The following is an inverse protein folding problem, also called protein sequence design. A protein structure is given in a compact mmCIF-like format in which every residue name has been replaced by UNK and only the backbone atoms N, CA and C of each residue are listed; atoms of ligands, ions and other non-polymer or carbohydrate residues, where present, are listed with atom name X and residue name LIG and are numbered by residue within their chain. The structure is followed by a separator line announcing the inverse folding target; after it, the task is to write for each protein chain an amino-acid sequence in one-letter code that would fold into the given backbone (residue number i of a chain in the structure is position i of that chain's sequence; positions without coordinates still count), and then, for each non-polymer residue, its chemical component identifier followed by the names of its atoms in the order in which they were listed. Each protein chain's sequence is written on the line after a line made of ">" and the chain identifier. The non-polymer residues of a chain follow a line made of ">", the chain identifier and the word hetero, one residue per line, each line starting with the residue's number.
data_IF_102063253319
#
_entry.id   IF_102063253319
#
_cell.length_a   1.000
_cell.length_b   1.000
_cell.length_c   1.000
_cell.angle_alpha   90.00
_cell.angle_beta   90.00
_cell.angle_gamma   90.00
#
_symmetry.space_group_name_H-M   'P 1'
#
loop_
_entity.id
_entity.type
_entity.pdbx_description
1 polymer ?
#
# COMPACT_ATOMS: atom_id res chain seq x y z
N UNK A 1 7.01 -16.13 7.11
CA UNK A 1 7.08 -15.61 5.92
C UNK A 1 7.05 -14.23 5.79
N UNK A 2 6.96 -13.49 4.38
CA UNK A 2 6.67 -12.40 4.51
C UNK A 2 6.16 -12.61 2.70
N UNK A 3 5.41 -10.94 2.67
CA UNK A 3 3.61 -11.06 1.44
C UNK A 3 3.91 -9.29 1.35
N UNK A 4 4.07 -9.08 0.44
CA UNK A 4 3.49 -7.81 -0.32
C UNK A 4 2.77 -7.99 -0.74
N UNK A 5 1.46 -7.64 -0.69
CA UNK A 5 0.33 -7.03 -1.19
C UNK A 5 0.34 -6.45 -2.60
N UNK A 6 0.22 -6.11 -3.83
CA UNK A 6 0.46 -4.88 -4.52
C UNK A 6 -1.36 -4.59 -5.08
N UNK A 7 -1.77 -3.67 -4.89
CA UNK A 7 -3.15 -2.79 -5.04
C UNK A 7 -3.25 -1.56 -5.89
N UNK A 8 -3.81 -1.12 -6.88
CA UNK A 8 -4.53 -0.03 -7.19
C UNK A 8 -5.22 0.61 -6.13
N UNK A 9 -6.04 0.08 -5.26
CA UNK A 9 -6.96 0.14 -4.60
C UNK A 9 -7.09 -0.20 -2.79
N UNK A 10 -7.25 0.22 -1.89
CA UNK A 10 -7.58 0.20 -0.61
C UNK A 10 -8.84 0.71 0.11
N UNK A 11 -9.26 0.14 0.56
CA UNK A 11 -10.85 1.06 1.25
C UNK A 11 -10.51 2.47 1.78
N UNK A 12 -9.27 2.65 2.71
CA UNK A 12 -9.03 3.64 3.17
C UNK A 12 -8.84 4.96 2.61
N UNK A 13 -8.38 5.03 1.33
CA UNK A 13 -7.62 5.57 0.70
C UNK A 13 -8.24 5.90 -0.79
N UNK A 14 -8.63 4.87 -1.41
CA UNK A 14 -9.18 4.94 -2.65
C UNK A 14 -10.48 3.94 -2.80
N UNK A 15 -11.31 3.90 -3.14
CA UNK A 15 -12.13 2.67 -3.43
C UNK A 15 -12.71 3.26 -5.08
N UNK A 16 -12.99 2.40 -5.76
CA UNK A 16 -13.67 2.43 -7.25
C UNK A 16 -14.91 1.40 -7.31
N UNK A 17 -14.78 0.26 -6.26
CA UNK A 17 -15.71 -0.51 -6.34
C UNK A 17 -15.34 -2.14 -6.01
N UNK A 18 -15.85 -3.15 -5.59
CA UNK A 18 -16.00 -4.35 -4.41
C UNK A 18 -14.47 -4.68 -4.35
N UNK A 19 -13.43 -4.77 -5.02
CA UNK A 19 -11.52 -5.39 -5.48
C UNK A 19 -11.49 -4.56 -4.00
N UNK A 20 -11.54 -3.40 -3.37
CA UNK A 20 -10.81 -2.99 -2.28
C UNK A 20 -11.15 -3.69 -0.98
N UNK A 21 -12.43 -4.34 -0.71
CA UNK A 21 -12.84 -4.91 -0.01
C UNK A 21 -12.03 -6.03 0.77
N UNK A 22 -11.70 -7.12 -0.94
CA UNK A 22 -10.87 -8.19 -0.80
C UNK A 22 -9.26 -7.74 -0.58
N UNK A 23 -9.02 -6.44 -1.18
CA UNK A 23 -7.36 -6.00 -1.09
C UNK A 23 -7.64 -5.61 0.20
N UNK A 24 -8.44 -5.21 1.49
CA UNK A 24 -8.08 -5.08 2.48
C UNK A 24 -8.20 -6.33 3.68
N UNK A 25 -9.70 -6.99 3.13
CA UNK A 25 -10.13 -8.85 4.43
C UNK A 25 -8.44 -9.45 4.37
N UNK A 26 -8.24 -9.89 2.74
CA UNK A 26 -7.18 -11.10 3.26
C UNK A 26 -5.95 -10.85 3.63
N UNK A 27 -5.04 -9.38 3.46
CA UNK A 27 -3.90 -9.05 4.10
C UNK A 27 -4.19 -9.06 5.50
N UNK A 28 -5.28 -8.21 6.09
CA UNK A 28 -5.48 -8.68 7.53
C UNK A 28 -5.65 -10.22 7.91
N UNK A 29 -6.88 -10.96 7.30
CA UNK A 29 -6.47 -11.90 8.07
C UNK A 29 -5.06 -12.86 7.90
N UNK A 30 -4.53 -12.29 6.97
CA UNK A 30 -2.65 -13.29 7.15
C UNK A 30 -2.05 -12.71 7.88
N UNK A 31 -2.04 -11.76 8.52
CA UNK A 31 -0.93 -10.99 9.14
C UNK A 31 -1.07 -11.64 11.00
N UNK A 32 -2.19 -12.51 11.47
CA UNK A 32 -1.70 -13.40 12.50
C UNK A 32 -0.72 -14.53 11.74
N UNK A 33 -0.63 -14.75 10.83
CA UNK A 33 0.76 -16.20 10.33
C UNK A 33 1.47 -15.63 9.45
N UNK A 34 2.04 -14.53 8.97
CA UNK A 34 3.11 -13.74 8.00
C UNK A 34 3.44 -12.22 8.33
N UNK A 35 4.06 -11.50 8.07
CA UNK A 35 4.59 -10.38 7.72
C UNK A 35 3.94 -9.92 6.79
N UNK A 36 3.06 -9.17 6.62
CA UNK A 36 2.01 -8.66 5.68
C UNK A 36 2.04 -7.00 5.22
N UNK A 37 2.39 -6.60 4.32
CA UNK A 37 2.76 -5.49 3.73
C UNK A 37 1.65 -5.24 2.88
N UNK A 38 1.13 -3.89 2.51
CA UNK A 38 1.00 -3.55 1.06
C UNK A 38 1.27 -2.38 0.67
N UNK A 39 1.82 -2.57 -0.47
CA UNK A 39 1.59 -1.21 -1.41
C UNK A 39 0.41 -0.85 -2.50
N UNK A 40 0.18 0.64 -2.39
CA UNK A 40 -0.67 1.50 -3.31
C UNK A 40 0.21 2.50 -3.90
N UNK A 41 0.04 3.01 -5.18
CA UNK A 41 0.00 3.96 -5.55
C UNK A 41 0.15 5.23 -4.64
N UNK A 42 1.18 6.15 -4.98
CA UNK A 42 0.91 7.78 -3.81
C UNK A 42 0.16 8.34 -4.91
N UNK A 43 -0.99 8.29 -5.21
CA UNK A 43 -2.17 8.83 -5.73
C UNK A 43 -2.38 10.68 -4.67
N UNK A 44 -2.62 11.52 -4.90
CA UNK A 44 -2.79 13.23 -4.21
C UNK A 44 -3.72 12.57 -3.01
N UNK A 45 -5.21 11.82 -3.20
CA UNK A 45 -5.74 11.43 -2.03
C UNK A 45 -5.12 10.36 -0.99
N UNK A 46 -4.44 9.53 -1.39
CA UNK A 46 -3.52 8.84 -0.82
C UNK A 46 -2.50 9.63 -0.17
N UNK A 47 -1.69 10.37 -0.21
CA UNK A 47 -0.87 11.22 0.61
C UNK A 47 -1.09 12.11 1.36
N UNK A 48 -2.58 13.31 0.91
CA UNK A 48 -2.94 13.75 1.49
C UNK A 48 -3.38 12.91 2.85
N UNK A 49 -3.91 11.91 3.16
CA UNK A 49 -3.88 11.49 4.60
C UNK A 49 -2.42 11.33 5.35
N UNK A 50 -1.56 10.88 4.81
CA UNK A 50 -0.74 10.67 5.19
C UNK A 50 0.23 11.19 6.30
N UNK A 51 0.47 10.82 7.98
CA UNK A 51 1.11 11.45 8.16
C UNK A 51 2.64 10.63 8.33
N UNK A 52 3.64 11.08 8.91
CA UNK A 52 5.10 10.27 8.73
C UNK A 52 5.48 9.28 7.85
N UNK A 53 5.38 9.83 6.61
CA UNK A 53 5.74 9.19 5.78
C UNK A 53 7.54 8.99 5.28
N UNK A 54 8.30 7.82 5.80
CA UNK A 54 9.37 8.10 5.32
C UNK A 54 9.41 7.49 4.02
N UNK A 55 10.60 7.95 3.41
CA UNK A 55 11.27 7.30 1.99
C UNK A 55 12.16 6.08 2.23
N UNK A 56 11.52 5.24 2.32
CA UNK A 56 12.67 3.94 2.58
C UNK A 56 13.23 3.32 1.17
N UNK A 57 13.30 4.22 -0.39
CA UNK A 57 13.77 3.28 -1.56
C UNK A 57 13.47 4.37 -2.25
N UNK A 58 14.24 4.57 -3.51
CA UNK A 58 13.93 4.80 -5.01
C UNK A 58 13.90 3.61 -6.13
N UNK A 59 13.07 3.80 -6.74
CA UNK A 59 13.19 3.02 -8.14
C UNK A 59 13.64 3.68 -9.35
N UNK A 60 14.38 3.34 -10.27
CA UNK A 60 14.96 3.74 -11.37
C UNK A 60 13.95 3.20 -12.35
N UNK A 61 13.32 4.25 -13.19
CA UNK A 61 12.79 4.02 -14.65
C UNK A 61 12.99 2.64 -15.22
N UNK A 62 11.57 1.54 -15.09
CA UNK A 62 11.59 -0.04 -15.30
C UNK A 62 10.05 0.08 -15.80
N UNK A 63 10.18 -0.72 -17.05
CA UNK A 63 8.84 -1.00 -17.94
C UNK A 63 7.71 -0.23 -18.32
N UNK A 64 8.34 1.31 -18.80
CA UNK A 64 7.54 2.29 -18.87
C UNK A 64 7.03 2.98 -17.88
N UNK A 65 7.34 2.88 -16.94
CA UNK A 65 7.07 3.23 -15.06
C UNK A 65 8.53 4.43 -14.85
N UNK A 66 7.94 5.43 -14.75
CA UNK A 66 8.97 6.63 -14.74
C UNK A 66 10.08 6.30 -12.99
N UNK A 67 11.12 6.89 -12.98
CA UNK A 67 11.35 6.94 -11.74
C UNK A 67 10.30 7.09 -10.46
N UNK A 68 10.59 6.86 -9.37
CA UNK A 68 10.11 6.83 -8.01
C UNK A 68 10.06 6.36 -6.53
N UNK A 69 9.70 7.23 -6.11
CA UNK A 69 10.19 6.85 -4.35
C UNK A 69 9.43 6.06 -3.53
N UNK A 70 9.55 5.10 -3.14
CA UNK A 70 8.74 3.77 -2.07
C UNK A 70 9.17 4.79 -0.90
N UNK A 71 7.94 5.44 -0.17
CA UNK A 71 7.14 5.48 1.09
C UNK A 71 6.92 4.47 2.00
N UNK A 72 7.16 4.33 3.19
CA UNK A 72 6.74 3.65 4.28
C UNK A 72 5.84 4.46 5.34
N UNK A 73 4.34 4.05 5.42
CA UNK A 73 4.15 4.57 6.99
C UNK A 73 3.59 3.20 8.17
N UNK A 74 4.49 3.16 8.92
CA UNK A 74 4.24 2.29 10.06
C UNK A 74 2.68 2.81 10.20
N UNK A 75 1.72 1.30 10.36
CA UNK A 75 0.49 1.15 11.41
C UNK A 75 -0.89 1.77 10.63
N UNK A 76 -0.97 1.70 9.60
CA UNK A 76 -1.74 2.06 8.35
C UNK A 76 -3.09 1.55 8.02
N UNK A 77 -2.82 0.03 8.38
CA UNK A 77 -3.48 -0.98 8.29
C UNK A 77 -4.22 -1.36 9.58
N UNK A 78 -4.45 -0.08 10.30
CA UNK A 78 -4.50 -0.66 12.33
C UNK A 78 -5.72 -0.67 12.18
N UNK A 79 -7.05 -1.25 12.60
CA UNK A 79 -8.50 -1.27 12.65
C UNK A 79 -9.36 -1.74 11.67
#
# INVERSE_FOLDING_TARGET
>A
MRILFATPEVSDFVQVGGPAAVSEALPRALRRFADVRLIIPGYPAVLRGLQDLEIVGRCAPYASLPAFEIGLVPGIIAE
#
